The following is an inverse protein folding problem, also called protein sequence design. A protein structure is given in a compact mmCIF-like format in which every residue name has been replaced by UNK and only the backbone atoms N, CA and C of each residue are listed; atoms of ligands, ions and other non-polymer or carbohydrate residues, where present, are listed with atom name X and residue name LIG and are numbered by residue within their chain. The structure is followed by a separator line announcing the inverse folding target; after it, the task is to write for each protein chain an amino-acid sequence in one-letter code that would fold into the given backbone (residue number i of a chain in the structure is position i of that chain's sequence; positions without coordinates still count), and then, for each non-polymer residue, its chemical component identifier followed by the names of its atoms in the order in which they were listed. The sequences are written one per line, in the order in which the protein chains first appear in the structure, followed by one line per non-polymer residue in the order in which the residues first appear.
data_IF_375873458895
#
_entry.id   IF_375873458895
#
_cell.length_a   1.000
_cell.length_b   1.000
_cell.length_c   1.000
_cell.angle_alpha   90.00
_cell.angle_beta   90.00
_cell.angle_gamma   90.00
#
_symmetry.space_group_name_H-M   'P 1'
#
loop_
_entity.id
_entity.type
_entity.pdbx_description
1 polymer ?
#
# COMPACT_ATOMS: atom_id res chain seq x y z
N UNK A 1 -1.21 9.17 -26.04
CA UNK A 1 -2.26 8.29 -26.24
C UNK A 1 -1.69 8.13 -28.07
N UNK A 2 -1.32 6.59 -28.11
CA UNK A 2 -0.71 6.96 -29.62
C UNK A 2 -1.98 6.19 -30.44
N UNK A 3 -2.32 7.29 -31.04
CA UNK A 3 -3.85 6.86 -32.02
C UNK A 3 -3.48 6.60 -33.09
N UNK A 4 -2.59 4.80 -33.02
CA UNK A 4 -2.45 4.44 -34.54
C UNK A 4 -3.87 4.10 -35.20
N UNK A 5 -3.85 4.28 -36.62
CA UNK A 5 -4.91 3.92 -37.67
C UNK A 5 -5.30 2.42 -37.45
N UNK A 6 -6.22 2.13 -36.71
CA UNK A 6 -6.66 0.76 -37.32
C UNK A 6 -6.60 -0.13 -38.57
N UNK A 7 -6.14 -1.31 -38.13
CA UNK A 7 -5.51 -2.08 -39.54
C UNK A 7 -7.16 -2.16 -40.34
N UNK A 8 -7.61 -2.77 -41.42
CA UNK A 8 -8.89 -3.49 -41.76
C UNK A 8 -9.67 -4.40 -40.96
N UNK A 9 -8.56 -5.59 -40.48
CA UNK A 9 -8.69 -6.80 -39.64
C UNK A 9 -9.28 -6.31 -38.64
N UNK A 10 -8.38 -4.89 -37.94
CA UNK A 10 -8.94 -4.71 -36.38
C UNK A 10 -10.21 -4.09 -36.75
N UNK A 11 -10.64 -3.54 -38.04
CA UNK A 11 -11.96 -2.90 -37.86
C UNK A 11 -13.15 -3.89 -37.99
N UNK A 12 -12.80 -4.90 -38.23
CA UNK A 12 -13.84 -6.25 -38.23
C UNK A 12 -14.09 -6.92 -36.90
N UNK A 13 -14.97 -6.33 -36.02
CA UNK A 13 -15.58 -6.48 -35.07
C UNK A 13 -15.74 -8.25 -34.90
N UNK A 14 -15.63 -9.22 -35.60
CA UNK A 14 -16.22 -10.03 -35.16
C UNK A 14 -14.72 -11.04 -35.31
N UNK A 15 -13.63 -10.52 -35.88
CA UNK A 15 -12.54 -11.34 -35.94
C UNK A 15 -12.12 -10.93 -34.46
N UNK A 16 -12.03 -9.38 -34.01
CA UNK A 16 -11.78 -9.23 -32.52
C UNK A 16 -12.94 -10.07 -31.47
N UNK A 17 -13.67 -9.98 -31.88
CA UNK A 17 -14.87 -10.79 -30.81
C UNK A 17 -14.38 -12.12 -30.75
N UNK A 18 -13.95 -12.85 -31.84
CA UNK A 18 -13.54 -14.41 -32.07
C UNK A 18 -12.29 -14.82 -31.35
N UNK A 19 -11.81 -13.34 -31.56
CA UNK A 19 -10.15 -13.86 -30.83
C UNK A 19 -10.38 -13.38 -29.08
N UNK A 20 -11.22 -12.68 -28.60
CA UNK A 20 -11.51 -12.49 -27.11
C UNK A 20 -12.50 -13.63 -26.91
N UNK A 21 -13.65 -14.29 -27.16
CA UNK A 21 -13.74 -15.37 -26.58
C UNK A 21 -12.74 -16.60 -26.94
N UNK A 22 -11.95 -16.74 -27.49
CA UNK A 22 -10.58 -17.68 -27.63
C UNK A 22 -10.10 -17.52 -26.74
N UNK A 23 -9.42 -16.60 -26.36
CA UNK A 23 -9.10 -16.45 -24.95
C UNK A 23 -9.83 -16.71 -23.59
N UNK A 24 -11.00 -16.09 -23.72
CA UNK A 24 -11.26 -16.47 -22.65
C UNK A 24 -11.77 -18.22 -22.78
N UNK A 25 -12.24 -18.76 -23.33
CA UNK A 25 -12.58 -20.02 -23.51
C UNK A 25 -11.00 -20.73 -23.13
N UNK A 26 -10.03 -20.38 -24.08
CA UNK A 26 -8.81 -20.73 -23.41
C UNK A 26 -8.64 -20.95 -21.65
N UNK A 27 -8.92 -19.90 -21.18
CA UNK A 27 -8.22 -19.77 -19.52
C UNK A 27 -9.44 -20.59 -19.04
N UNK A 28 -10.84 -20.49 -19.44
CA UNK A 28 -11.99 -21.62 -18.75
C UNK A 28 -11.16 -23.48 -18.89
N UNK A 29 -11.29 -23.80 -19.64
CA UNK A 29 -9.92 -25.07 -20.19
C UNK A 29 -9.27 -25.20 -19.47
N UNK A 30 -8.06 -24.41 -19.14
CA UNK A 30 -7.18 -24.37 -18.66
C UNK A 30 -7.23 -24.64 -16.90
N UNK A 31 -8.17 -23.55 -16.33
CA UNK A 31 -8.18 -23.37 -14.71
C UNK A 31 -9.18 -24.56 -14.34
N UNK A 32 -10.48 -24.71 -15.16
CA UNK A 32 -11.47 -25.73 -14.97
C UNK A 32 -10.70 -26.95 -13.92
N UNK A 33 -10.33 -27.81 -14.89
CA UNK A 33 -9.65 -29.27 -14.13
C UNK A 33 -8.81 -28.52 -12.99
N UNK A 34 -8.07 -27.40 -12.95
CA UNK A 34 -7.48 -27.18 -11.70
C UNK A 34 -8.41 -27.02 -10.80
N UNK A 35 -9.42 -26.26 -10.35
CA UNK A 35 -10.20 -25.79 -9.44
C UNK A 35 -10.80 -27.52 -9.32
N UNK A 36 -11.32 -28.14 -10.17
CA UNK A 36 -11.95 -29.64 -10.13
C UNK A 36 -10.62 -30.61 -9.03
N UNK A 37 -9.96 -30.36 -9.66
CA UNK A 37 -8.38 -31.27 -8.76
C UNK A 37 -8.28 -30.49 -6.83
N UNK A 38 -8.75 -29.19 -7.05
CA UNK A 38 -8.79 -28.79 -6.01
C UNK A 38 -9.96 -28.69 -4.73
N UNK A 39 -11.10 -29.13 -5.30
CA UNK A 39 -12.09 -29.80 -4.71
C UNK A 39 -11.90 -30.72 -4.24
N UNK A 40 -11.28 -31.94 -5.14
CA UNK A 40 -10.92 -33.04 -4.88
C UNK A 40 -9.50 -33.60 -3.61
N UNK A 41 -8.90 -32.42 -3.16
CA UNK A 41 -8.11 -31.81 -2.15
C UNK A 41 -6.54 -32.34 -2.76
N UNK A 42 -6.43 -32.16 -4.15
CA UNK A 42 -5.12 -32.31 -4.71
C UNK A 42 -4.26 -30.54 -4.43
N UNK A 43 -3.26 -30.35 -4.42
CA UNK A 43 -2.33 -29.31 -4.33
C UNK A 43 -2.37 -28.86 -5.61
N UNK A 44 -3.22 -28.85 -6.84
CA UNK A 44 -3.29 -27.85 -8.21
C UNK A 44 -2.41 -26.50 -7.55
N UNK A 45 -1.65 -25.87 -8.64
CA UNK A 45 -1.67 -24.69 -8.13
C UNK A 45 -2.43 -23.51 -8.42
N UNK A 46 -2.20 -22.75 -7.93
CA UNK A 46 -3.14 -21.66 -7.48
C UNK A 46 -4.21 -20.73 -9.19
N UNK A 47 -3.09 -21.60 -10.13
CA UNK A 47 -3.67 -21.61 -11.58
C UNK A 47 -4.07 -19.81 -11.32
N UNK A 48 -4.78 -19.62 -12.19
CA UNK A 48 -4.65 -17.82 -12.50
C UNK A 48 -6.01 -17.21 -11.52
N UNK A 49 -6.20 -17.56 -10.71
CA UNK A 49 -7.03 -17.48 -9.83
C UNK A 49 -6.58 -16.27 -8.71
N UNK A 50 -7.25 -15.22 -8.65
CA UNK A 50 -7.38 -13.85 -8.36
C UNK A 50 -7.34 -13.81 -6.61
N UNK A 51 -8.67 -14.58 -6.59
CA UNK A 51 -9.56 -14.77 -5.18
C UNK A 51 -8.23 -15.29 -3.56
N UNK A 52 -8.35 -14.45 -3.11
CA UNK A 52 -7.72 -14.76 -1.71
C UNK A 52 -8.79 -14.90 -0.86
N UNK A 53 -8.74 -16.05 0.49
CA UNK A 53 -9.73 -16.48 0.91
C UNK A 53 -9.39 -15.47 2.28
N UNK A 54 -9.44 -14.39 2.66
CA UNK A 54 -9.76 -13.53 3.87
C UNK A 54 -10.43 -14.23 4.78
N UNK A 55 -9.73 -14.53 6.18
CA UNK A 55 -8.44 -13.83 6.80
C UNK A 55 -7.55 -14.88 6.20
N UNK A 56 -7.89 -16.05 6.16
CA UNK A 56 -6.90 -17.33 6.48
C UNK A 56 -5.76 -17.42 5.20
N UNK A 57 -6.08 -16.92 4.30
CA UNK A 57 -4.75 -16.16 3.23
C UNK A 57 -5.00 -14.48 2.97
N UNK A 58 -3.91 -14.22 3.14
CA UNK A 58 -4.01 -12.54 2.90
C UNK A 58 -2.57 -12.35 2.09
N UNK A 59 -3.22 -11.25 1.25
CA UNK A 59 -2.48 -10.58 -0.29
C UNK A 59 -1.22 -10.44 -0.02
N UNK A 60 -0.23 -10.96 -0.60
CA UNK A 60 1.64 -10.10 -0.48
C UNK A 60 1.26 -9.01 -1.08
N UNK A 61 1.67 -8.20 0.24
CA UNK A 61 2.05 -6.96 0.10
C UNK A 61 3.12 -6.61 -0.78
N UNK A 62 2.68 -5.45 -1.37
CA UNK A 62 3.83 -4.94 -2.32
C UNK A 62 4.93 -3.75 -1.84
N UNK A 63 6.08 -3.94 -1.91
CA UNK A 63 7.60 -3.22 -1.52
C UNK A 63 7.17 -1.81 -1.02
N UNK A 64 6.58 -1.51 -2.59
CA UNK A 64 6.18 0.03 -2.36
C UNK A 64 4.91 0.05 -1.59
N UNK A 65 4.07 -0.61 -0.75
CA UNK A 65 2.86 0.00 0.04
C UNK A 65 3.15 0.73 0.69
N UNK A 66 2.25 2.11 0.89
CA UNK A 66 2.22 2.82 2.05
C UNK A 66 1.35 2.31 3.00
N UNK A 67 2.03 1.79 4.49
CA UNK A 67 1.18 1.25 5.27
C UNK A 67 1.29 2.43 6.21
N UNK A 68 0.61 1.72 7.79
CA UNK A 68 0.20 2.68 8.83
C UNK A 68 1.85 3.19 9.42
N UNK A 69 1.59 4.18 9.75
CA UNK A 69 2.93 5.05 10.14
C UNK A 69 3.60 4.76 11.17
N UNK A 70 5.15 4.61 11.56
CA UNK A 70 5.56 4.67 12.37
C UNK A 70 6.65 5.88 12.99
N UNK A 71 7.32 6.47 13.73
CA UNK A 71 8.43 6.70 14.30
C UNK A 71 9.59 6.19 14.33
N UNK A 72 10.83 7.27 13.29
CA UNK A 72 12.17 5.50 13.85
C UNK A 72 12.84 6.77 15.22
N UNK A 73 13.32 5.90 15.57
CA UNK A 73 14.53 5.91 16.45
C UNK A 73 15.68 6.42 16.19
N UNK A 74 16.76 6.78 16.86
CA UNK A 74 18.38 6.41 16.91
C UNK A 74 18.78 5.50 17.62
N UNK A 75 19.97 5.36 17.40
CA UNK A 75 20.46 3.84 17.61
C UNK A 75 20.95 3.82 19.66
N UNK A 76 20.70 4.68 19.68
CA UNK A 76 20.77 5.17 20.99
C UNK A 76 19.20 5.40 22.14
N UNK A 77 18.41 5.26 21.36
CA UNK A 77 17.07 5.00 21.38
C UNK A 77 16.19 5.94 21.42
N UNK A 78 16.46 7.47 21.24
CA UNK A 78 15.76 8.74 21.11
C UNK A 78 15.54 8.68 19.93
N UNK A 79 13.80 9.19 19.88
CA UNK A 79 13.66 9.91 18.96
C UNK A 79 14.14 10.91 17.73
N UNK A 80 14.28 10.29 16.55
CA UNK A 80 14.75 10.83 15.42
C UNK A 80 13.94 12.14 15.34
N UNK A 81 12.55 12.17 15.45
CA UNK A 81 11.81 13.27 15.28
C UNK A 81 12.64 14.64 16.17
N UNK A 82 12.54 15.83 15.58
CA UNK A 82 13.10 17.12 16.10
C UNK A 82 11.73 17.77 16.27
N UNK A 83 10.76 17.65 16.08
CA UNK A 83 9.57 18.59 16.09
C UNK A 83 9.35 19.48 15.04
N UNK A 84 10.23 19.65 13.94
CA UNK A 84 9.91 20.91 12.99
C UNK A 84 9.13 20.85 12.13
N UNK A 85 7.53 20.24 12.42
CA UNK A 85 6.01 20.18 11.79
C UNK A 85 6.30 20.44 9.98
N UNK A 86 6.98 20.17 9.30
CA UNK A 86 7.00 20.12 7.99
C UNK A 86 6.38 19.06 7.48
N UNK A 87 5.85 17.85 8.49
CA UNK A 87 5.04 16.79 8.03
C UNK A 87 3.83 17.09 8.25
N UNK A 88 3.49 17.90 9.21
CA UNK A 88 2.27 19.01 9.47
C UNK A 88 1.99 19.93 8.40
N UNK A 89 2.68 20.43 8.04
CA UNK A 89 2.33 21.79 7.13
C UNK A 89 2.08 21.26 5.55
N UNK A 90 2.92 20.11 5.31
CA UNK A 90 2.79 19.48 3.61
C UNK A 90 1.39 18.77 3.86
N UNK A 91 0.72 18.05 4.89
CA UNK A 91 -0.06 17.31 4.68
C UNK A 91 -1.69 17.42 4.29
N UNK A 92 -1.82 16.86 3.10
CA UNK A 92 -2.67 17.58 2.40
C UNK A 92 -4.71 17.47 3.07
N UNK A 93 -4.32 15.91 4.06
CA UNK A 93 -5.75 16.23 4.91
C UNK A 93 -5.60 16.80 6.49
N UNK A 94 -4.57 17.40 6.30
CA UNK A 94 -4.45 18.40 8.11
C UNK A 94 -4.69 17.41 9.34
N UNK A 95 -3.82 15.81 8.79
CA UNK A 95 -4.10 14.84 9.90
C UNK A 95 -3.24 14.63 10.87
N UNK A 96 -1.81 15.45 10.80
CA UNK A 96 -0.98 15.26 12.10
C UNK A 96 -1.06 16.74 12.60
N UNK A 97 -0.79 16.39 13.49
CA UNK A 97 -0.51 17.39 14.98
C UNK A 97 0.50 17.22 16.00
N UNK A 98 1.43 17.86 16.06
CA UNK A 98 2.48 17.94 17.07
C UNK A 98 2.78 18.81 18.01
N UNK A 99 2.99 18.86 19.41
CA UNK A 99 2.78 19.72 20.22
C UNK A 99 4.77 19.50 20.59
N UNK A 100 5.38 20.52 20.09
CA UNK A 100 7.06 20.38 20.72
C UNK A 100 7.42 20.78 22.45
N UNK A 101 8.28 20.45 22.45
CA UNK A 101 8.46 20.32 23.91
C UNK A 101 10.23 20.49 24.06
N UNK A 102 11.12 21.14 25.03
CA UNK A 102 11.96 21.39 24.89
C UNK A 102 12.96 20.14 25.53
N UNK A 103 13.68 19.78 25.39
CA UNK A 103 14.64 18.63 25.31
C UNK A 103 15.58 19.18 26.71
N UNK A 104 15.82 17.67 27.37
CA UNK A 104 16.65 18.46 28.90
C UNK A 104 18.05 18.46 28.26
N UNK A 105 19.10 18.02 27.15
CA UNK A 105 19.88 18.65 26.70
C UNK A 105 19.54 19.93 26.03
N UNK A 106 20.64 20.67 26.93
CA UNK A 106 20.91 22.07 26.26
C UNK A 106 21.24 22.27 24.46
N UNK A 107 22.15 21.00 24.06
CA UNK A 107 22.48 20.69 22.42
C UNK A 107 21.52 20.39 21.38
N UNK A 108 19.99 20.12 22.36
CA UNK A 108 19.32 19.37 21.18
C UNK A 108 17.72 20.63 21.41
N UNK A 109 17.55 21.66 20.32
CA UNK A 109 16.73 22.52 20.71
C UNK A 109 15.32 22.04 21.39
N UNK A 110 14.73 21.04 20.76
CA UNK A 110 13.46 20.84 20.60
C UNK A 110 13.08 18.93 20.31
N UNK A 111 12.15 18.51 20.89
CA UNK A 111 11.62 17.36 20.88
C UNK A 111 9.83 17.31 20.63
N UNK A 112 9.06 16.16 20.02
CA UNK A 112 8.18 16.19 20.22
C UNK A 112 7.22 15.71 21.54
N UNK A 113 6.58 16.11 21.94
CA UNK A 113 5.87 15.85 23.08
C UNK A 113 4.91 15.13 23.11
N UNK A 114 4.21 15.87 21.85
CA UNK A 114 3.05 14.52 21.15
C UNK A 114 2.86 14.59 19.68
N UNK A 115 2.82 13.01 19.05
CA UNK A 115 3.10 13.17 17.53
C UNK A 115 1.74 12.44 17.38
N UNK A 116 0.56 12.75 16.51
CA UNK A 116 -0.68 12.32 16.60
C UNK A 116 -1.15 12.57 15.20
N UNK A 117 -1.55 11.39 14.96
CA UNK A 117 -2.20 10.76 13.15
C UNK A 117 -3.36 10.63 13.04
N UNK A 118 -4.35 11.13 13.18
CA UNK A 118 -5.61 10.96 12.92
C UNK A 118 -5.72 10.03 11.62
N UNK A 119 -5.76 8.65 11.69
CA UNK A 119 -6.11 7.48 10.36
C UNK A 119 -7.12 7.46 10.27
N UNK A 120 -8.05 8.15 10.65
CA UNK A 120 -9.25 7.75 9.87
C UNK A 120 -9.85 9.14 8.88
N UNK A 121 -8.97 10.33 8.90
CA UNK A 121 -9.01 11.00 7.59
C UNK A 121 -7.78 11.31 6.71
N UNK A 122 -6.81 10.24 7.20
CA UNK A 122 -5.28 9.89 6.26
C UNK A 122 -5.51 9.37 5.33
N UNK A 123 -5.00 10.42 3.98
CA UNK A 123 -5.33 9.37 2.79
C UNK A 123 -3.56 8.54 2.54
N UNK A 124 -2.70 8.47 3.68
CA UNK A 124 -1.96 7.66 2.93
C UNK A 124 -0.97 8.17 1.69
N UNK A 125 -1.38 9.36 1.20
CA UNK A 125 -0.37 9.63 0.04
C UNK A 125 1.40 10.01 0.84
N UNK A 126 1.87 9.93 2.12
CA UNK A 126 2.98 9.51 2.24
C UNK A 126 3.97 10.73 1.82
N UNK A 127 3.87 11.80 1.69
CA UNK A 127 4.34 13.53 1.65
C UNK A 127 4.75 13.69 2.96
N UNK A 128 4.17 13.23 4.11
CA UNK A 128 4.87 13.29 5.42
C UNK A 128 6.64 12.82 5.10
N UNK A 129 6.40 11.80 4.86
CA UNK A 129 8.06 10.71 4.69
C UNK A 129 8.61 11.67 3.92
N UNK A 130 8.03 11.83 2.64
CA UNK A 130 9.36 12.74 1.68
C UNK A 130 9.55 14.10 2.49
N UNK A 131 8.70 14.89 2.84
CA UNK A 131 8.63 16.09 3.78
C UNK A 131 9.78 16.19 5.27
N UNK A 132 9.83 14.61 5.39
CA UNK A 132 11.02 14.93 6.77
C UNK A 132 12.69 14.92 6.06
N UNK A 133 12.90 16.06 6.75
CA UNK A 133 14.60 16.09 6.98
C UNK A 133 15.19 14.88 7.74
N UNK A 134 14.75 14.53 8.45
CA UNK A 134 15.39 13.40 9.59
C UNK A 134 14.89 12.07 9.75
N UNK A 135 14.56 12.09 8.61
CA UNK A 135 13.75 10.46 7.81
C UNK A 135 13.42 9.95 9.23
N UNK A 136 12.36 10.39 9.93
CA UNK A 136 11.86 10.50 11.31
C UNK A 136 10.88 9.64 11.27
N UNK A 137 10.02 9.84 10.35
CA UNK A 137 8.56 9.23 9.85
C UNK A 137 8.69 8.45 8.87
N UNK A 138 7.88 7.05 8.77
CA UNK A 138 8.06 5.97 7.94
C UNK A 138 6.46 5.13 8.18
N UNK A 139 6.64 4.82 6.54
CA UNK A 139 4.84 3.85 6.17
C UNK A 139 5.65 2.46 5.60
N UNK A 140 6.20 1.98 6.48
CA UNK A 140 7.08 0.54 5.84
C UNK A 140 6.28 -0.06 7.52
N UNK A 141 5.60 -0.49 8.28
CA UNK A 141 5.45 -1.08 9.26
C UNK A 141 4.79 -2.66 8.75
N UNK A 142 3.86 -2.55 7.18
CA UNK A 142 3.55 -3.58 6.69
C UNK A 142 2.20 -4.07 7.68
N UNK A 143 1.69 -2.89 8.46
CA UNK A 143 0.25 -3.16 8.81
C UNK A 143 -0.36 -2.00 8.02
N UNK A 144 -1.77 -2.60 7.60
CA UNK A 144 -2.71 -1.95 6.69
C UNK A 144 -4.46 -1.71 8.03
N UNK A 145 -4.45 -2.47 8.87
CA UNK A 145 -5.45 -2.42 9.54
C UNK A 145 -5.45 -1.29 10.67
N UNK A 146 -6.54 -0.25 10.14
CA UNK A 146 -6.58 0.93 11.23
C UNK A 146 -7.39 0.74 12.28
N UNK A 147 -7.59 -0.64 12.87
CA UNK A 147 -8.29 -0.71 14.04
C UNK A 147 -7.86 -2.06 14.66
N UNK A 148 -7.66 -2.41 15.67
CA UNK A 148 -7.45 -3.60 16.21
C UNK A 148 -8.43 -3.61 17.26
N UNK A 149 -9.52 -4.82 17.42
CA UNK A 149 -10.13 -5.58 18.10
C UNK A 149 -10.01 -6.27 18.51
N UNK A 150 -8.64 -6.13 20.13
CA UNK A 150 -9.07 -6.62 21.08
C UNK A 150 -9.95 -6.50 22.28
#
# INVERSE_FOLDING_TARGET
MDQRPLSLIERLYVVEAARGLALTARHFFVNMPRHIARGFGFKAGKGNTVTYEYPEEKRPLARRLRTRHRLTKRADGTPRCVACMMCETICPAHCIHIIAAEHPDPDIEKIPATFDIDLGVCVFCGYCVEACPEDAIRMDTGVVELAAYT
#
